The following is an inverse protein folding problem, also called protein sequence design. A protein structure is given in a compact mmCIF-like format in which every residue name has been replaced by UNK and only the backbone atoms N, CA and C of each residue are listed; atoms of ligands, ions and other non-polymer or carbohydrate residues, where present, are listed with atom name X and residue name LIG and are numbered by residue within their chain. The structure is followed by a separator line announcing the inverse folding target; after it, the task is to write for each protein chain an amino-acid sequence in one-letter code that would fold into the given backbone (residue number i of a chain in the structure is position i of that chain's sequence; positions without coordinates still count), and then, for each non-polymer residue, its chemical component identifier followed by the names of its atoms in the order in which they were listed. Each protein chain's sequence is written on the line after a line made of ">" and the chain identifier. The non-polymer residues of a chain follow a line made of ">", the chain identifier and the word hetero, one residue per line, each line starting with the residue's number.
data_IF_199283203169
#
_entry.id   IF_199283203169
#
_cell.length_a   1.000
_cell.length_b   1.000
_cell.length_c   1.000
_cell.angle_alpha   90.00
_cell.angle_beta   90.00
_cell.angle_gamma   90.00
#
_symmetry.space_group_name_H-M   'P 1'
#
loop_
_entity.id
_entity.type
_entity.pdbx_description
1 polymer ?
#
# COMPACT_ATOMS: atom_id res chain seq x y z
N UNK A 1 25.74 13.57 10.96
CA UNK A 1 25.71 12.80 9.38
C UNK A 1 24.42 12.15 10.30
N UNK A 2 24.10 11.98 11.30
CA UNK A 2 22.70 11.16 11.81
C UNK A 2 21.43 11.66 10.97
N UNK A 3 21.16 12.80 10.95
CA UNK A 3 19.93 13.20 10.58
C UNK A 3 19.29 13.10 8.75
N UNK A 4 20.18 13.17 8.29
CA UNK A 4 20.55 13.47 6.55
C UNK A 4 19.79 11.72 6.64
N UNK A 5 20.72 10.64 6.79
CA UNK A 5 20.17 9.08 7.00
C UNK A 5 19.16 8.49 7.34
N UNK A 6 18.31 9.39 8.42
CA UNK A 6 17.14 8.80 8.75
C UNK A 6 16.02 10.02 7.42
N UNK A 7 16.27 10.93 7.38
CA UNK A 7 15.49 11.70 6.22
C UNK A 7 15.71 10.83 4.79
N UNK A 8 16.75 10.15 4.26
CA UNK A 8 16.63 9.46 3.46
C UNK A 8 16.01 8.15 3.47
N UNK A 9 16.17 7.18 4.84
CA UNK A 9 15.27 6.21 5.12
C UNK A 9 13.72 6.38 5.33
N UNK A 10 13.17 7.59 5.66
CA UNK A 10 11.83 7.71 5.49
C UNK A 10 11.05 7.90 3.97
N UNK A 11 11.99 8.56 3.73
CA UNK A 11 11.35 8.86 2.11
C UNK A 11 11.96 7.61 1.17
N UNK A 12 12.35 6.70 1.24
CA UNK A 12 12.45 5.37 0.75
C UNK A 12 11.54 4.45 1.45
N UNK A 13 11.31 4.70 2.49
CA UNK A 13 10.08 4.07 3.19
C UNK A 13 8.67 4.32 2.43
N UNK A 14 8.72 5.62 2.16
CA UNK A 14 7.20 6.51 1.59
C UNK A 14 7.28 5.58 0.30
N UNK A 15 8.65 5.86 -0.36
CA UNK A 15 8.15 5.07 -1.80
C UNK A 15 7.55 3.96 -1.97
N UNK A 16 8.29 2.43 -0.97
CA UNK A 16 8.10 1.59 -0.92
C UNK A 16 7.26 1.18 -0.84
N UNK A 17 6.22 2.29 0.55
CA UNK A 17 5.06 1.79 0.52
C UNK A 17 3.80 2.02 -0.55
N UNK A 18 4.40 3.20 -1.70
CA UNK A 18 3.37 3.48 -2.30
C UNK A 18 3.73 2.18 -3.74
N UNK A 19 4.83 1.86 -3.64
CA UNK A 19 5.59 1.05 -5.02
C UNK A 19 4.24 -0.48 -4.65
N UNK A 20 4.29 -0.87 -3.19
CA UNK A 20 3.58 -1.84 -2.73
C UNK A 20 1.99 -1.77 -3.06
N UNK A 21 1.24 -0.61 -2.74
CA UNK A 21 0.45 -0.20 -3.10
C UNK A 21 -0.29 -0.22 -4.25
N UNK A 22 0.52 0.37 -5.32
CA UNK A 22 0.76 0.26 -6.76
C UNK A 22 0.41 -1.28 -7.60
N UNK A 23 1.20 -2.27 -6.65
CA UNK A 23 1.41 -3.28 -7.10
C UNK A 23 0.01 -4.22 -6.66
N UNK A 24 -0.50 -3.78 -5.39
CA UNK A 24 -1.12 -4.33 -4.63
C UNK A 24 -2.97 -4.60 -5.50
N UNK A 25 -2.76 -2.90 -6.08
CA UNK A 25 -3.92 -2.09 -7.11
C UNK A 25 -4.23 -2.85 -8.24
N UNK A 26 -2.90 -3.41 -8.77
CA UNK A 26 -2.92 -3.89 -10.45
C UNK A 26 -3.19 -5.61 -10.09
N UNK A 27 -2.88 -6.08 -9.15
CA UNK A 27 -2.91 -7.57 -8.84
C UNK A 27 -4.41 -7.56 -8.80
N UNK A 28 -5.20 -7.08 -7.88
CA UNK A 28 -6.83 -7.37 -7.63
C UNK A 28 -7.31 -7.06 -8.78
N UNK A 29 -7.04 -6.56 -10.02
CA UNK A 29 -7.90 -6.28 -11.14
C UNK A 29 -7.22 -7.42 -12.15
N UNK A 30 -6.20 -8.06 -11.90
CA UNK A 30 -5.81 -9.11 -12.99
C UNK A 30 -6.61 -10.42 -12.07
N UNK A 31 -6.55 -10.20 -10.77
CA UNK A 31 -7.98 -11.64 -10.50
C UNK A 31 -8.94 -11.50 -10.80
N UNK A 32 -9.53 -10.60 -10.33
CA UNK A 32 -11.11 -10.21 -11.16
C UNK A 32 -11.13 -10.67 -12.23
N UNK A 33 -10.21 -10.27 -13.17
CA UNK A 33 -10.19 -10.47 -14.56
C UNK A 33 -10.35 -11.89 -15.33
N UNK A 34 -9.26 -12.58 -14.32
CA UNK A 34 -8.51 -13.95 -14.62
C UNK A 34 -9.84 -15.01 -14.09
N UNK A 35 -11.03 -14.52 -12.97
CA UNK A 35 -12.44 -15.03 -12.20
C UNK A 35 -13.36 -14.85 -13.13
N UNK A 36 -13.01 -13.68 -14.01
CA UNK A 36 -14.17 -13.50 -15.09
C UNK A 36 -14.49 -14.06 -16.12
N UNK A 37 -13.06 -14.30 -16.35
CA UNK A 37 -12.41 -15.26 -17.82
C UNK A 37 -13.13 -16.66 -17.90
N UNK A 38 -12.32 -17.62 -16.32
CA UNK A 38 -12.44 -18.46 -16.02
C UNK A 38 -14.08 -19.29 -16.04
N UNK A 39 -15.13 -18.17 -15.27
CA UNK A 39 -16.41 -18.76 -15.87
C UNK A 39 -17.24 -18.24 -16.87
N UNK A 40 -16.62 -17.59 -17.53
CA UNK A 40 -16.93 -17.94 -19.28
C UNK A 40 -16.59 -18.62 -19.80
N UNK A 41 -15.49 -19.24 -19.35
CA UNK A 41 -15.00 -20.49 -19.97
C UNK A 41 -15.15 -21.92 -20.07
N UNK A 42 -15.63 -22.19 -18.44
CA UNK A 42 -16.32 -22.89 -17.87
C UNK A 42 -17.56 -23.06 -18.48
N UNK A 43 -18.55 -21.80 -18.72
CA UNK A 43 -19.94 -21.62 -18.70
C UNK A 43 -19.76 -22.26 -20.53
N UNK A 44 -18.54 -21.95 -21.24
CA UNK A 44 -19.07 -22.50 -22.77
C UNK A 44 -18.64 -24.00 -22.86
N UNK A 45 -17.65 -24.21 -21.95
CA UNK A 45 -17.31 -26.21 -22.10
C UNK A 45 -18.65 -26.75 -21.88
N UNK A 46 -19.74 -26.08 -20.78
CA UNK A 46 -20.68 -26.98 -20.74
C UNK A 46 -21.83 -26.50 -21.95
N UNK A 47 -21.84 -25.32 -22.61
CA UNK A 47 -22.63 -25.23 -23.56
C UNK A 47 -22.19 -26.07 -24.56
N UNK A 48 -20.93 -26.15 -24.75
CA UNK A 48 -20.27 -27.51 -25.98
C UNK A 48 -20.71 -28.60 -25.51
N UNK A 49 -21.22 -29.25 -24.49
CA UNK A 49 -21.30 -30.72 -23.31
C UNK A 49 -19.93 -31.33 -23.43
N UNK A 50 -18.39 -30.45 -22.92
CA UNK A 50 -16.76 -30.75 -22.80
C UNK A 50 -17.32 -30.61 -21.40
N UNK A 51 -17.89 -30.17 -20.57
CA UNK A 51 -17.99 -30.33 -19.25
C UNK A 51 -19.40 -30.21 -18.69
N UNK A 52 -19.60 -30.86 -17.46
CA UNK A 52 -21.41 -31.39 -16.89
C UNK A 52 -21.27 -29.10 -16.09
N UNK A 53 -22.60 -29.32 -16.34
CA UNK A 53 -23.30 -27.92 -15.32
C UNK A 53 -23.21 -28.29 -14.32
N UNK A 54 -23.33 -28.80 -13.26
CA UNK A 54 -22.87 -28.63 -12.32
C UNK A 54 -21.40 -28.39 -11.59
N UNK A 55 -20.38 -28.51 -12.56
CA UNK A 55 -19.23 -28.28 -12.55
C UNK A 55 -18.59 -26.67 -12.70
N UNK A 56 -19.70 -26.50 -13.83
CA UNK A 56 -19.65 -24.96 -14.21
C UNK A 56 -20.14 -24.51 -13.05
N UNK A 57 -21.35 -24.02 -12.70
CA UNK A 57 -21.89 -23.61 -11.34
C UNK A 57 -20.59 -23.96 -10.84
N UNK A 58 -20.37 -25.19 -9.97
CA UNK A 58 -19.54 -25.22 -8.99
C UNK A 58 -18.52 -23.81 -9.03
N UNK A 59 -17.46 -23.99 -10.47
CA UNK A 59 -16.76 -22.86 -11.03
C UNK A 59 -17.31 -21.50 -10.28
N UNK A 60 -18.43 -21.00 -10.79
CA UNK A 60 -19.29 -20.02 -10.63
C UNK A 60 -19.18 -19.86 -9.18
N UNK A 61 -19.31 -20.29 -8.40
CA UNK A 61 -20.12 -20.53 -7.27
C UNK A 61 -18.72 -20.18 -6.34
N UNK A 62 -17.21 -20.65 -6.72
CA UNK A 62 -16.05 -20.79 -5.96
C UNK A 62 -15.89 -18.96 -6.23
N UNK A 63 -15.55 -18.46 -7.54
CA UNK A 63 -15.21 -17.69 -8.12
C UNK A 63 -15.93 -16.47 -7.46
N UNK A 64 -17.54 -16.82 -7.54
CA UNK A 64 -17.91 -15.05 -6.36
C UNK A 64 -17.19 -15.44 -4.98
N UNK A 65 -17.47 -16.37 -4.47
CA UNK A 65 -17.12 -16.66 -3.00
C UNK A 65 -15.00 -15.44 -3.05
N UNK A 66 -14.42 -16.37 -3.83
CA UNK A 66 -13.36 -15.34 -4.08
C UNK A 66 -13.48 -13.99 -4.17
N UNK A 67 -14.42 -13.53 -5.41
CA UNK A 67 -14.44 -12.02 -5.52
C UNK A 67 -14.70 -11.00 -4.20
N UNK A 68 -15.99 -11.65 -3.42
CA UNK A 68 -16.53 -10.95 -2.72
C UNK A 68 -14.84 -10.93 -1.43
N UNK A 69 -14.31 -12.34 -1.27
CA UNK A 69 -13.23 -11.95 -0.01
C UNK A 69 -12.31 -11.07 -0.28
N UNK A 70 -11.93 -11.00 -2.57
CA UNK A 70 -10.58 -9.88 -2.66
C UNK A 70 -11.68 -8.70 -2.32
N UNK A 71 -13.05 -8.33 -2.54
CA UNK A 71 -13.56 -6.97 -2.19
C UNK A 71 -13.20 -6.57 -0.85
N UNK A 72 -13.54 -7.04 0.22
CA UNK A 72 -13.79 -6.86 1.64
C UNK A 72 -12.28 -6.58 2.25
N UNK A 73 -10.93 -7.24 1.30
CA UNK A 73 -9.84 -7.40 1.71
C UNK A 73 -9.44 -5.51 1.20
N UNK A 74 -9.71 -5.86 -0.27
CA UNK A 74 -9.25 -3.88 -0.85
C UNK A 74 -10.27 -3.05 -0.08
N UNK A 75 -11.05 -3.48 0.08
CA UNK A 75 -12.06 -1.84 1.42
C UNK A 75 -10.93 -2.01 2.38
N UNK A 76 -10.68 -2.97 2.89
CA UNK A 76 -9.83 -3.10 4.68
C UNK A 76 -8.32 -2.39 4.22
N UNK A 77 -8.21 -2.51 3.11
CA UNK A 77 -6.73 -1.82 2.55
C UNK A 77 -6.77 -0.41 2.24
N UNK A 78 -8.17 -0.56 1.50
CA UNK A 78 -8.35 1.08 1.35
C UNK A 78 -8.36 2.01 2.78
N UNK A 79 -8.92 1.34 3.64
CA UNK A 79 -9.44 2.16 5.15
C UNK A 79 -8.05 2.06 5.88
N UNK A 80 -6.81 1.13 6.28
CA UNK A 80 -5.85 0.90 6.67
C UNK A 80 -4.56 1.74 5.76
N UNK A 81 -4.58 1.99 4.60
CA UNK A 81 -3.80 3.25 3.95
C UNK A 81 -3.91 4.50 4.24
N UNK A 82 -5.08 4.58 4.46
CA UNK A 82 -4.93 6.17 4.98
C UNK A 82 -4.55 6.58 6.79
N UNK A 83 -4.63 5.71 7.18
CA UNK A 83 -4.10 5.40 8.84
C UNK A 83 -2.65 5.61 8.64
N UNK A 84 -2.40 4.74 7.79
CA UNK A 84 -1.16 4.24 7.95
C UNK A 84 0.09 5.66 7.46
N UNK A 85 -0.47 6.12 5.94
CA UNK A 85 0.37 7.29 5.67
C UNK A 85 -0.05 8.36 6.88
N UNK A 86 -0.97 8.89 7.54
CA UNK A 86 -0.97 9.76 8.71
C UNK A 86 0.10 9.83 9.15
N UNK A 87 -0.35 8.51 10.21
CA UNK A 87 0.78 8.17 10.72
C UNK A 87 2.24 8.33 10.59
N UNK A 88 2.97 7.86 9.66
CA UNK A 88 4.19 7.71 8.91
C UNK A 88 4.55 9.19 8.99
N UNK A 89 3.24 9.95 7.90
CA UNK A 89 4.01 11.48 7.91
C UNK A 89 3.71 12.75 9.04
N UNK A 90 2.80 12.09 10.08
CA UNK A 90 2.87 12.47 11.21
C UNK A 90 4.32 12.34 12.08
N UNK A 91 4.92 10.95 12.14
CA UNK A 91 6.48 10.70 12.69
C UNK A 91 7.53 11.21 12.04
N UNK A 92 7.18 11.33 10.42
CA UNK A 92 8.37 12.13 10.07
C UNK A 92 8.78 13.79 10.35
N UNK A 93 7.04 14.32 10.23
CA UNK A 93 7.30 15.64 10.36
C UNK A 93 8.14 15.95 11.72
N UNK A 94 7.62 15.02 13.17
CA UNK A 94 8.00 15.39 14.35
C UNK A 94 9.21 15.28 14.52
N UNK A 95 9.80 14.24 13.50
CA UNK A 95 11.77 13.87 13.35
C UNK A 95 11.99 15.07 12.91
N UNK A 96 11.33 15.70 11.55
CA UNK A 96 11.92 16.98 10.76
C UNK A 96 11.93 18.24 11.93
N UNK A 97 11.16 18.65 12.80
CA UNK A 97 11.13 19.61 13.50
C UNK A 97 12.10 19.62 14.78
N UNK A 98 12.40 18.08 15.58
CA UNK A 98 13.74 18.21 16.28
C UNK A 98 14.89 18.31 15.80
N UNK A 99 14.97 17.99 13.83
CA UNK A 99 16.37 18.41 13.30
C UNK A 99 16.53 19.33 13.51
N UNK A 100 16.00 20.24 12.63
CA UNK A 100 16.06 21.62 12.79
C UNK A 100 16.09 22.96 14.12
N UNK A 101 15.37 22.12 14.68
CA UNK A 101 15.65 22.70 16.18
C UNK A 101 16.80 22.19 16.75
N UNK A 102 17.66 21.26 16.42
CA UNK A 102 18.83 20.97 17.08
C UNK A 102 19.84 21.84 16.09
N UNK A 103 19.61 22.07 15.00
CA UNK A 103 20.71 23.13 14.22
C UNK A 103 20.64 24.14 14.23
N UNK A 104 19.27 24.97 14.94
CA UNK A 104 19.06 26.08 15.44
C UNK A 104 20.05 26.70 16.66
N UNK A 105 19.78 24.96 17.92
CA UNK A 105 20.65 25.57 18.89
C UNK A 105 22.21 25.56 18.90
N UNK A 106 22.59 24.40 17.65
CA UNK A 106 23.79 24.77 17.03
C UNK A 106 24.14 26.19 16.78
N UNK A 107 23.91 26.76 16.03
CA UNK A 107 23.77 28.20 15.45
C UNK A 107 24.19 29.11 16.50
N UNK A 108 22.56 28.89 17.77
CA UNK A 108 22.88 30.20 18.62
C UNK A 108 23.50 29.27 19.72
N UNK A 109 24.04 28.42 19.80
CA UNK A 109 25.38 27.99 20.84
C UNK A 109 26.88 28.73 20.22
N UNK A 110 26.63 28.77 18.64
CA UNK A 110 27.87 29.29 17.89
C UNK A 110 27.91 31.11 18.16
N UNK A 111 26.84 31.23 17.91
CA UNK A 111 26.62 32.85 18.15
C UNK A 111 27.22 33.81 19.21
N UNK A 112 26.28 32.82 20.43
CA UNK A 112 26.35 33.20 21.97
C UNK A 112 28.24 33.26 21.88
N UNK A 113 29.09 32.56 21.04
CA UNK A 113 30.83 33.04 21.46
C UNK A 113 31.30 34.09 21.24
N UNK A 114 30.35 34.83 20.10
CA UNK A 114 30.97 36.10 20.03
C UNK A 114 29.55 37.17 21.12
N UNK A 115 29.36 36.75 21.97
CA UNK A 115 28.70 38.20 22.54
C UNK A 115 29.98 37.95 24.08
N UNK A 116 30.64 37.76 24.08
CA UNK A 116 31.09 36.65 25.15
C UNK A 116 32.75 37.46 24.56
N UNK A 117 33.06 38.17 23.66
CA UNK A 117 34.60 38.71 22.83
C UNK A 117 34.32 39.89 23.13
#
# INVERSE_FOLDING_TARGET
>A
MGSAKAQTHCNEKIKDKRKRLDELLKSGGQIDQGAFAKVKESQRMSDEGKMDQEEADGVKKRCRVVGFALQAEMNHFHERRAVDFKEMMQAYLKQQILFYQRIGKQLESTLNMYDNI
#
